data_IF_946478807609
#
_entry.id   IF_946478807609
#
_cell.length_a   1.000
_cell.length_b   1.000
_cell.length_c   1.000
_cell.angle_alpha   90.00
_cell.angle_beta   90.00
_cell.angle_gamma   90.00
#
_symmetry.space_group_name_H-M   'P 1'
#
loop_
_entity.id
_entity.type
_entity.pdbx_description
1 polymer ?
#
# COMPACT_ATOMS: atom_id res chain seq x y z
N UNK A 1 -15.69 -6.83 -11.64
CA UNK A 1 -16.70 -5.67 -10.32
C UNK A 1 -16.31 -4.62 -10.62
N UNK A 2 -17.53 -3.49 -10.18
CA UNK A 2 -17.31 -2.29 -10.63
C UNK A 2 -16.56 -1.52 -9.21
N UNK A 3 -15.84 -0.91 -9.21
CA UNK A 3 -14.86 -0.07 -7.98
C UNK A 3 -15.95 0.78 -6.86
N UNK A 4 -15.74 -0.32 -5.88
CA UNK A 4 -17.09 0.87 -4.87
C UNK A 4 -16.20 1.52 -4.46
N UNK A 5 -16.59 2.76 -4.10
CA UNK A 5 -16.37 4.09 -3.28
C UNK A 5 -15.22 3.80 -2.24
N UNK A 6 -15.52 2.96 -0.92
CA UNK A 6 -14.21 2.67 0.21
C UNK A 6 -13.44 1.73 -0.47
N UNK A 7 -13.24 0.93 -1.64
CA UNK A 7 -12.20 0.45 -2.09
C UNK A 7 -11.28 1.20 -2.95
N UNK A 8 -11.88 2.31 -3.56
CA UNK A 8 -11.13 3.27 -4.23
C UNK A 8 -10.38 4.28 -3.18
N UNK A 9 -11.39 4.59 -2.18
CA UNK A 9 -10.68 5.07 -1.16
C UNK A 9 -9.02 4.41 -0.26
N UNK A 10 -9.70 2.71 -0.16
CA UNK A 10 -8.57 2.22 0.33
C UNK A 10 -7.44 2.53 -0.59
N UNK A 11 -7.29 2.06 -2.21
CA UNK A 11 -6.16 1.99 -3.18
C UNK A 11 -5.38 3.21 -3.13
N UNK A 12 -6.33 4.46 -3.11
CA UNK A 12 -5.38 5.56 -2.81
C UNK A 12 -4.73 6.16 -1.57
N UNK A 13 -5.71 5.59 -0.22
CA UNK A 13 -4.60 6.02 0.93
C UNK A 13 -3.58 4.98 0.50
N UNK A 14 -3.30 3.25 -0.21
CA UNK A 14 -2.23 2.60 -0.43
C UNK A 14 -1.36 3.13 -1.03
N UNK A 15 -1.72 4.00 -1.87
CA UNK A 15 -1.38 4.68 -2.74
C UNK A 15 -0.11 6.29 -2.29
N UNK A 16 -0.83 6.73 -1.17
CA UNK A 16 -0.36 7.74 -0.54
C UNK A 16 0.80 7.49 0.33
N UNK A 17 0.71 6.26 0.79
CA UNK A 17 1.11 5.71 1.66
C UNK A 17 2.66 5.37 1.00
N UNK A 18 2.48 4.34 0.14
CA UNK A 18 3.79 3.49 -0.53
C UNK A 18 4.41 5.21 -1.42
N UNK A 19 3.46 6.10 -1.50
CA UNK A 19 4.27 7.25 -2.29
C UNK A 19 5.11 8.34 -1.11
N UNK A 20 4.42 8.12 0.38
CA UNK A 20 5.12 8.69 1.42
C UNK A 20 6.48 8.33 1.54
N UNK A 21 6.38 6.61 1.95
CA UNK A 21 7.33 5.70 2.11
C UNK A 21 8.71 5.74 1.37
N UNK A 22 8.34 6.05 -0.13
CA UNK A 22 9.24 6.41 -1.39
C UNK A 22 10.06 7.53 -1.21
N UNK A 23 8.99 8.37 -0.90
CA UNK A 23 9.76 9.77 -0.26
C UNK A 23 10.81 9.88 0.54
N UNK A 24 10.86 9.20 1.43
CA UNK A 24 11.48 8.39 2.91
C UNK A 24 12.48 7.76 2.69
N UNK A 25 12.41 6.77 1.76
CA UNK A 25 13.51 5.62 1.68
C UNK A 25 14.73 6.82 0.58
N UNK A 26 13.86 7.75 -0.43
CA UNK A 26 14.87 8.30 -1.35
C UNK A 26 16.10 9.24 -0.25
N UNK A 27 15.22 9.79 0.64
CA UNK A 27 16.21 10.65 1.54
C UNK A 27 17.15 10.05 2.57
N UNK A 28 16.53 8.72 2.78
CA UNK A 28 17.20 7.54 3.50
C UNK A 28 18.46 7.09 2.76
N UNK A 29 18.49 7.12 1.50
CA UNK A 29 19.03 6.81 0.41
C UNK A 29 20.25 7.44 -0.38
N UNK A 30 20.02 8.87 -0.27
CA UNK A 30 20.53 9.89 0.21
C UNK A 30 21.67 9.91 0.96
N UNK A 31 20.89 9.73 1.92
CA UNK A 31 22.13 9.66 3.13
C UNK A 31 23.50 8.95 3.37
N UNK A 32 22.59 7.69 3.26
CA UNK A 32 23.12 6.20 3.45
C UNK A 32 24.28 6.62 2.43
N UNK A 33 24.11 6.81 1.02
CA UNK A 33 24.76 7.24 -0.37
C UNK A 33 25.88 7.62 0.47
N UNK A 34 25.67 8.99 0.42
CA UNK A 34 27.08 10.06 0.86
C UNK A 34 27.38 9.92 2.02
N UNK A 35 27.12 8.66 3.17
CA UNK A 35 27.91 8.61 3.80
C UNK A 35 29.00 7.58 3.32
N UNK A 36 28.81 6.47 2.53
CA UNK A 36 29.46 5.68 1.74
C UNK A 36 30.44 6.55 1.02
N UNK A 37 30.35 7.35 0.03
CA UNK A 37 31.05 8.32 -0.74
C UNK A 37 31.94 9.32 -0.36
N UNK A 38 31.40 9.73 0.85
CA UNK A 38 32.24 11.27 1.83
C UNK A 38 32.63 10.64 2.87
N UNK A 39 32.07 9.16 3.58
CA UNK A 39 32.91 9.22 5.23
C UNK A 39 34.27 9.18 5.50
N UNK A 40 35.12 8.97 4.45
CA UNK A 40 36.80 9.15 4.36
C UNK A 40 36.39 10.74 4.83
N UNK A 41 36.23 11.78 4.04
CA UNK A 41 36.29 12.96 4.62
C UNK A 41 35.78 13.43 6.24
N UNK A 42 35.25 12.49 6.75
CA UNK A 42 34.97 13.03 7.99
C UNK A 42 35.72 11.94 8.93
N UNK A 43 36.70 11.49 8.74
CA UNK A 43 37.69 10.43 9.33
C UNK A 43 37.79 9.38 9.57
N UNK A 44 36.77 8.64 8.97
CA UNK A 44 35.90 7.23 9.16
C UNK A 44 37.24 6.39 7.90
N UNK A 45 37.59 5.29 8.79
CA UNK A 45 38.30 4.96 7.76
C UNK A 45 37.54 4.55 6.23
N UNK A 46 37.83 4.62 4.84
CA UNK A 46 37.39 4.31 4.03
C UNK A 46 36.94 3.14 3.65
N UNK A 47 37.58 1.97 4.24
CA UNK A 47 36.82 0.76 3.80
C UNK A 47 35.63 0.49 4.71
N UNK A 48 35.24 0.84 5.78
CA UNK A 48 34.58 0.79 6.47
C UNK A 48 33.44 1.89 6.31
N UNK A 49 33.84 2.77 5.83
CA UNK A 49 32.63 4.21 5.16
C UNK A 49 31.49 3.17 3.83
N UNK A 50 32.60 2.99 3.23
CA UNK A 50 32.18 2.17 2.12
C UNK A 50 31.16 0.92 1.88
N UNK A 51 31.88 0.42 3.26
CA UNK A 51 31.36 -1.16 3.30
C UNK A 51 29.85 -1.04 3.74
N UNK A 52 29.52 -0.07 5.17
CA UNK A 52 28.31 0.77 5.24
C UNK A 52 27.26 1.23 4.84
N UNK A 53 28.21 1.79 4.36
CA UNK A 53 27.10 2.59 2.52
C UNK A 53 26.94 1.34 1.73
N UNK A 54 27.39 0.38 1.56
CA UNK A 54 26.96 0.01 0.27
C UNK A 54 25.93 -1.21 1.34
N UNK A 55 26.03 -2.21 2.62
CA UNK A 55 25.11 -2.50 2.87
C UNK A 55 23.81 -1.58 3.23
N UNK A 56 24.04 -0.36 3.49
CA UNK A 56 22.80 0.62 4.00
C UNK A 56 22.21 0.56 2.40
N UNK A 57 22.63 0.85 1.55
CA UNK A 57 22.09 0.84 -0.17
C UNK A 57 21.24 -0.14 -0.30
N UNK A 58 21.78 -1.81 -0.16
CA UNK A 58 20.74 -3.03 -0.21
C UNK A 58 19.66 -2.64 0.69
N UNK A 59 19.89 -2.64 1.79
CA UNK A 59 18.73 -2.61 2.78
C UNK A 59 17.76 -1.61 1.96
N UNK A 60 18.56 -0.40 1.99
CA UNK A 60 17.23 0.80 1.40
C UNK A 60 16.55 0.22 0.00
N UNK A 61 17.47 -0.11 -0.88
CA UNK A 61 16.89 -1.08 -1.83
C UNK A 61 15.62 -1.91 -1.56
N UNK A 62 15.72 -2.67 -0.29
CA UNK A 62 14.74 -4.22 -0.32
C UNK A 62 13.62 -3.35 0.08
N UNK A 63 13.68 -2.41 0.45
CA UNK A 63 12.18 -1.75 1.57
C UNK A 63 11.89 -0.70 -0.13
N UNK A 64 12.64 -0.37 -0.95
CA UNK A 64 11.90 0.26 -2.11
C UNK A 64 11.33 -0.37 -2.53
N UNK A 65 11.84 -1.91 -3.07
CA UNK A 65 10.84 -2.64 -4.00
C UNK A 65 9.75 -3.56 -3.06
N UNK A 66 9.48 -3.16 -1.78
CA UNK A 66 8.29 -3.24 -0.96
C UNK A 66 7.61 -2.61 -1.17
N UNK A 67 7.89 -0.74 -1.30
CA UNK A 67 7.41 0.35 -1.09
C UNK A 67 7.06 0.31 -2.70
N UNK A 68 7.54 0.01 -3.82
CA UNK A 68 7.00 0.27 -5.07
C UNK A 68 5.97 -1.23 -5.05
N UNK A 69 6.01 -2.35 -4.61
CA UNK A 69 4.87 -3.39 -4.72
C UNK A 69 3.58 -2.95 -4.39
N UNK A 70 3.63 -2.27 -2.88
CA UNK A 70 2.71 -1.46 -2.17
C UNK A 70 1.60 -0.26 -3.60
N UNK A 71 2.49 0.34 -4.26
CA UNK A 71 1.73 1.28 -4.79
C UNK A 71 1.30 0.12 -6.17
N UNK A 72 1.70 -0.79 -6.69
CA UNK A 72 1.51 -1.68 -7.96
C UNK A 72 0.00 -2.74 -7.46
N UNK A 73 0.03 -3.11 -5.71
CA UNK A 73 -1.26 -3.24 -5.75
C UNK A 73 -1.76 -2.04 -5.65
N UNK A 74 -2.57 -0.90 -5.07
CA UNK A 74 -3.15 -0.07 -5.35
C UNK A 74 -3.42 0.24 -6.40
N UNK A 75 -2.75 0.33 -7.62
CA UNK A 75 -3.36 0.24 -9.08
C UNK A 75 -3.50 -0.95 -9.54
N UNK A 76 -3.78 -1.79 -8.89
CA UNK A 76 -4.17 -3.15 -9.93
C UNK A 76 -5.47 -3.23 -9.19
N UNK A 77 -5.09 -2.23 -7.71
CA UNK A 77 -7.10 -2.28 -7.26
C UNK A 77 -7.87 -1.47 -7.95
N UNK A 78 -7.51 -0.18 -7.86
CA UNK A 78 -7.74 1.01 -9.18
C UNK A 78 -8.37 0.22 -10.17
N UNK A 79 -8.04 -0.63 -11.01
CA UNK A 79 -8.28 -1.36 -12.05
C UNK A 79 -9.75 -2.23 -12.26
N UNK A 80 -9.74 -2.29 -10.77
CA UNK A 80 -10.84 -3.80 -10.63
C UNK A 80 -10.39 -5.28 -10.73
N UNK A 81 -9.15 -5.29 -10.21
CA UNK A 81 -8.10 -6.68 -10.54
C UNK A 81 -8.47 -7.16 -8.99
N UNK A 82 -8.45 -8.79 -9.04
CA UNK A 82 -9.06 -9.34 -7.69
C UNK A 82 -7.49 -9.66 -7.07
N UNK A 83 -6.47 -9.74 -8.15
CA UNK A 83 -4.99 -9.58 -7.53
C UNK A 83 -4.28 -8.85 -6.45
N UNK A 84 -5.23 -7.34 -6.99
CA UNK A 84 -4.48 -6.22 -6.68
C UNK A 84 -5.60 -6.22 -5.25
N UNK A 85 -6.49 -6.52 -4.91
CA UNK A 85 -7.66 -6.68 -4.08
C UNK A 85 -6.78 -7.39 -2.87
N UNK A 86 -5.79 -8.91 -3.01
CA UNK A 86 -4.75 -9.32 -2.28
C UNK A 86 -3.98 -9.14 -1.84
N UNK A 87 -3.14 -8.23 -2.97
CA UNK A 87 -2.03 -7.26 -2.48
C UNK A 87 -2.23 -5.94 -1.33
N UNK A 88 -3.28 -5.60 -1.78
CA UNK A 88 -3.96 -4.22 -0.95
C UNK A 88 -4.55 -5.16 0.50
N UNK A 89 -5.01 -6.23 0.51
CA UNK A 89 -5.09 -6.52 1.86
C UNK A 89 -3.84 -7.09 3.00
N UNK A 90 -2.86 -7.56 2.07
CA UNK A 90 -1.74 -7.80 2.58
C UNK A 90 -1.15 -6.76 3.08
N UNK A 91 -1.27 -5.57 2.55
CA UNK A 91 -0.24 -4.64 2.82
C UNK A 91 -1.25 -3.86 3.89
N UNK A 92 -2.49 -3.64 3.62
CA UNK A 92 -3.29 -3.51 5.24
C UNK A 92 -2.70 -3.97 6.37
N UNK A 93 -3.22 -5.41 6.56
CA UNK A 93 -3.01 -6.27 7.41
C UNK A 93 -0.80 -5.38 7.90
N UNK A 94 -0.06 -5.47 7.21
CA UNK A 94 1.26 -4.68 7.29
C UNK A 94 1.30 -3.51 8.10
N UNK A 95 0.22 -2.56 7.90
CA UNK A 95 0.05 -1.50 7.85
C UNK A 95 -0.27 -1.36 9.36
N UNK A 96 -1.05 -2.65 10.03
CA UNK A 96 -1.56 -2.45 11.49
C UNK A 96 -0.42 -2.29 12.14
N UNK A 97 0.69 -2.76 12.22
CA UNK A 97 1.84 -2.74 12.97
C UNK A 97 2.76 -0.94 13.16
N UNK A 98 2.61 -0.79 12.21
CA UNK A 98 2.77 1.06 12.09
C UNK A 98 1.52 1.82 13.05
N UNK A 99 1.75 2.39 13.92
CA UNK A 99 1.01 3.18 14.66
C UNK A 99 1.31 4.66 14.78
N UNK A 100 0.34 5.66 14.44
CA UNK A 100 -0.98 5.42 14.78
C UNK A 100 -1.53 5.43 13.22
N UNK A 101 -0.65 5.82 12.26
CA UNK A 101 -1.10 5.88 10.44
C UNK A 101 -1.27 4.97 10.03
N UNK A 102 -0.70 3.96 10.07
CA UNK A 102 -0.54 2.36 9.30
C UNK A 102 -1.79 1.97 10.24
N UNK A 103 -2.02 1.87 11.36
CA UNK A 103 -3.37 1.37 11.70
C UNK A 103 -4.67 1.78 11.35
N UNK A 104 -4.60 3.03 11.27
CA UNK A 104 -6.21 3.97 10.53
C UNK A 104 -6.00 3.58 9.11
N UNK A 105 -5.19 3.42 8.01
CA UNK A 105 -5.00 3.15 6.87
C UNK A 105 -5.61 1.44 6.83
N UNK A 106 -4.58 0.57 7.37
CA UNK A 106 -4.69 -0.52 7.57
C UNK A 106 -5.80 -1.33 8.14
N UNK A 107 -6.86 -0.47 9.61
CA UNK A 107 -7.78 -1.06 9.40
C UNK A 107 -9.22 -0.63 8.54
N UNK A 108 -8.86 0.59 7.84
CA UNK A 108 -10.28 1.37 7.15
C UNK A 108 -10.01 0.05 5.71
N UNK A 109 -8.71 0.19 5.41
CA UNK A 109 -8.53 -0.83 4.25
C UNK A 109 -9.59 -2.03 4.55
N UNK A 110 -8.68 -2.26 5.25
CA UNK A 110 -9.41 -3.89 5.81
C UNK A 110 -11.35 -3.93 5.81
N UNK A 111 -11.75 -3.41 6.74
CA UNK A 111 -13.31 -2.95 6.84
C UNK A 111 -13.86 -2.88 5.17
N UNK A 112 -12.98 -1.63 4.37
CA UNK A 112 -13.45 -1.48 2.79
C UNK A 112 -13.24 -2.97 1.66
N UNK A 113 -12.48 -3.50 1.98
CA UNK A 113 -12.30 -4.71 1.41
C UNK A 113 -12.77 -5.97 1.76
N UNK A 114 -13.21 -6.08 2.66
CA UNK A 114 -13.80 -7.48 3.65
C UNK A 114 -15.33 -7.44 3.58
N UNK A 115 -16.00 -6.35 3.29
CA UNK A 115 -17.02 -6.04 3.58
C UNK A 115 -18.04 -6.55 1.88
N UNK A 116 -18.48 -7.31 2.16
CA UNK A 116 -19.69 -7.32 1.23
C UNK A 116 -20.66 -6.32 0.69
N UNK A 117 -20.44 -6.32 -0.82
CA UNK A 117 -21.33 -4.76 -0.77
C UNK A 117 -23.09 -5.47 -0.84
N UNK A 118 -23.64 -4.23 -0.58
CA UNK A 118 -25.35 -4.59 -0.35
C UNK A 118 -25.60 -5.48 -1.93
N UNK A 119 -26.40 -6.32 -1.84
CA UNK A 119 -27.07 -6.63 -3.31
C UNK A 119 -28.35 -5.57 -3.56
N UNK A 120 -28.76 -5.28 -4.83
CA UNK A 120 -29.38 -4.45 -5.33
C UNK A 120 -30.93 -5.49 -4.95
N UNK A 121 -31.66 -4.56 -4.07
CA UNK A 121 -33.09 -5.16 -3.55
C UNK A 121 -34.20 -5.64 -4.35
N UNK A 122 -33.98 -4.72 -5.55
CA UNK A 122 -34.46 -5.52 -6.61
C UNK A 122 -34.56 -6.77 -8.03
N UNK A 123 -33.66 -7.50 -7.32
CA UNK A 123 -32.78 -8.60 -7.90
C UNK A 123 -33.81 -9.97 -7.63
N UNK A 124 -34.32 -9.56 -6.40
CA UNK A 124 -35.12 -10.80 -5.66
C UNK A 124 -36.43 -10.83 -5.85
N UNK A 125 -37.32 -9.88 -6.33
CA UNK A 125 -38.74 -9.59 -6.78
C UNK A 125 -39.40 -9.71 -8.31
N UNK A 126 -39.34 -11.13 -8.89
CA UNK A 126 -39.90 -11.24 -10.35
C UNK A 126 -41.26 -10.29 -9.77
N UNK A 127 -41.91 -9.13 -9.83
CA UNK A 127 -43.18 -8.79 -9.65
C UNK A 127 -44.19 -9.51 -10.56
N UNK A 128 -45.29 -10.30 -10.25
CA UNK A 128 -45.88 -11.23 -10.92
C UNK A 128 -46.72 -10.50 -11.35
N UNK A 129 -47.21 -9.99 -12.56
CA UNK A 129 -48.49 -9.25 -13.11
C UNK A 129 -49.71 -10.30 -12.89
N UNK A 130 -50.28 -10.55 -11.53
CA UNK A 130 -51.79 -11.07 -11.79
C UNK A 130 -52.35 -11.14 -10.23
N UNK A 131 -51.86 -10.36 -8.90
CA UNK A 131 -52.34 -10.37 -8.19
C UNK A 131 -52.97 -8.94 -7.80
N UNK A 132 -54.40 -9.27 -8.74
CA UNK A 132 -55.77 -8.02 -8.12
C UNK A 132 -56.56 -8.15 -7.30
N UNK A 133 -56.70 -8.11 -5.99
CA UNK A 133 -57.22 -7.94 -4.70
C UNK A 133 -58.59 -7.80 -5.26
N UNK A 134 -59.42 -8.42 -5.12
CA UNK A 134 -61.32 -8.58 -5.61
C UNK A 134 -61.86 -7.58 -4.03
#
# INVERSE_FOLDING_TARGET
MTLDTHARVAAVLHMVMGGLSLLVLLVIGAMVGAFGAYGASFGVERQLAELVGGIGMIVVGSFVLVAILEIVGAVLLMRGSDTGRILTLVFSVLHLLNVPFGTAVGAYSLWALLRTPPQPVDAAVPVQPGMRPY
#
